data_IF_111548165268
#
_entry.id   IF_111548165268
#
_cell.length_a   1.000
_cell.length_b   1.000
_cell.length_c   1.000
_cell.angle_alpha   90.00
_cell.angle_beta   90.00
_cell.angle_gamma   90.00
#
_symmetry.space_group_name_H-M   'P 1'
#
loop_
_entity.id
_entity.type
_entity.pdbx_description
1 polymer ?
#
# COMPACT_ATOMS: atom_id res chain seq x y z
N UNK A 1 -47.22 -2.77 -16.06
CA UNK A 1 -46.73 -3.26 -15.00
C UNK A 1 -45.60 -4.01 -14.57
N UNK A 2 -45.53 -5.11 -14.91
CA UNK A 2 -44.88 -6.29 -15.21
C UNK A 2 -43.04 -6.07 -15.50
N UNK A 3 -43.53 -5.36 -16.69
CA UNK A 3 -41.92 -5.41 -18.01
C UNK A 3 -41.47 -3.92 -16.75
N UNK A 4 -42.05 -2.70 -15.96
CA UNK A 4 -41.69 -1.93 -15.81
C UNK A 4 -40.99 -2.29 -14.50
N UNK A 5 -41.25 -2.60 -13.30
CA UNK A 5 -40.74 -3.90 -12.25
C UNK A 5 -39.54 -4.44 -12.78
N UNK A 6 -39.24 -5.28 -14.26
CA UNK A 6 -38.27 -6.41 -14.09
C UNK A 6 -37.28 -5.23 -14.75
N UNK A 7 -37.22 -4.12 -15.66
CA UNK A 7 -36.09 -3.07 -15.97
C UNK A 7 -35.59 -2.68 -14.64
N UNK A 8 -36.89 -2.16 -13.48
CA UNK A 8 -35.88 -1.80 -12.58
C UNK A 8 -35.46 -2.49 -11.56
N UNK A 9 -35.43 -3.97 -11.83
CA UNK A 9 -34.87 -4.86 -11.54
C UNK A 9 -33.67 -4.75 -11.46
N UNK A 10 -33.59 -5.33 -12.81
CA UNK A 10 -31.87 -5.19 -14.46
C UNK A 10 -30.79 -4.35 -13.68
N UNK A 11 -32.09 -2.73 -13.40
CA UNK A 11 -31.13 -1.80 -13.34
C UNK A 11 -30.78 -1.80 -11.67
N UNK A 12 -31.52 -2.11 -11.08
CA UNK A 12 -30.94 -2.07 -9.87
C UNK A 12 -29.80 -3.34 -9.64
N UNK A 13 -29.64 -4.56 -10.20
CA UNK A 13 -28.36 -5.24 -9.72
C UNK A 13 -27.35 -4.66 -10.77
N UNK A 14 -27.76 -4.23 -11.83
CA UNK A 14 -26.32 -3.46 -12.65
C UNK A 14 -25.86 -2.73 -11.72
N UNK A 15 -26.49 -1.37 -11.03
CA UNK A 15 -26.21 -0.50 -10.40
C UNK A 15 -25.01 -1.24 -8.78
N UNK A 16 -25.85 -2.56 -8.16
CA UNK A 16 -24.85 -3.37 -7.38
C UNK A 16 -23.98 -3.77 -7.24
N UNK A 17 -23.23 -4.47 -9.00
CA UNK A 17 -22.49 -5.08 -9.22
C UNK A 17 -21.57 -4.02 -9.35
N UNK A 18 -21.95 -2.43 -9.80
CA UNK A 18 -20.86 -1.56 -10.21
C UNK A 18 -20.41 -1.38 -8.91
N UNK A 19 -21.41 -1.00 -7.64
CA UNK A 19 -21.09 -0.38 -6.68
C UNK A 19 -19.89 -1.45 -5.70
N UNK A 20 -20.24 -2.52 -5.71
CA UNK A 20 -19.38 -3.83 -4.93
C UNK A 20 -18.13 -3.81 -5.62
N UNK A 21 -17.72 -3.85 -7.84
CA UNK A 21 -16.86 -3.57 -8.21
C UNK A 21 -15.35 -2.24 -7.58
N UNK A 22 -16.35 -1.04 -7.41
CA UNK A 22 -15.99 0.40 -7.00
C UNK A 22 -15.20 -0.32 -6.21
N UNK A 23 -15.82 -0.93 -4.94
CA UNK A 23 -15.48 -0.91 -3.39
C UNK A 23 -14.41 -1.92 -3.60
N UNK A 24 -14.32 -2.50 -3.87
CA UNK A 24 -13.56 -4.28 -3.92
C UNK A 24 -12.10 -3.33 -5.08
N UNK A 25 -11.99 -2.46 -5.98
CA UNK A 25 -11.03 -1.73 -6.07
C UNK A 25 -9.75 -0.91 -5.38
N UNK A 26 -11.31 0.15 -4.57
CA UNK A 26 -10.13 1.01 -3.62
C UNK A 26 -9.86 -0.22 -2.42
N UNK A 27 -10.42 -1.11 -1.65
CA UNK A 27 -9.73 -2.17 -1.01
C UNK A 27 -8.07 -2.71 -1.42
N UNK A 28 -7.89 -3.01 -2.76
CA UNK A 28 -6.96 -3.54 -3.51
C UNK A 28 -6.09 -2.31 -3.13
N UNK A 29 -6.49 -1.01 -3.42
CA UNK A 29 -5.25 -0.06 -3.59
C UNK A 29 -5.03 -0.48 -2.10
N UNK A 30 -5.49 -0.22 -0.80
CA UNK A 30 -5.21 0.25 0.35
C UNK A 30 -4.26 -0.65 0.70
N UNK A 31 -4.75 -2.01 0.47
CA UNK A 31 -4.00 -3.55 0.89
C UNK A 31 -2.53 -3.25 -0.13
N UNK A 32 -2.45 -2.69 -1.06
CA UNK A 32 -1.67 -3.15 -2.11
C UNK A 32 -0.40 -2.27 -1.40
N UNK A 33 -0.64 -0.82 -0.94
CA UNK A 33 -0.13 -0.26 0.24
C UNK A 33 0.47 -0.71 1.13
N UNK A 34 -0.09 -1.00 1.85
CA UNK A 34 0.29 -1.79 3.51
C UNK A 34 0.92 -3.00 2.97
N UNK A 35 0.94 -4.28 2.02
CA UNK A 35 2.00 -4.93 1.54
C UNK A 35 2.76 -4.56 1.15
N UNK A 36 3.35 -3.55 0.56
CA UNK A 36 4.14 -2.82 0.03
C UNK A 36 5.06 -2.15 1.40
N UNK A 37 4.28 -1.52 1.99
CA UNK A 37 5.00 -0.66 3.05
C UNK A 37 4.75 -0.72 4.44
N UNK A 38 4.23 -1.86 4.73
CA UNK A 38 3.99 -2.06 6.57
C UNK A 38 4.06 -3.84 6.78
N UNK A 39 4.58 -3.87 7.26
CA UNK A 39 4.97 -5.61 7.94
C UNK A 39 5.01 -5.37 9.48
N UNK A 40 4.68 -6.43 9.95
CA UNK A 40 4.91 -6.79 11.44
C UNK A 40 6.03 -7.29 11.99
N UNK A 41 6.74 -7.68 11.32
CA UNK A 41 8.30 -7.64 11.84
C UNK A 41 9.20 -8.49 10.50
N UNK A 42 10.54 -7.82 10.06
CA UNK A 42 11.47 -7.89 9.26
C UNK A 42 12.51 -7.68 9.42
N UNK A 43 13.90 -8.23 9.55
CA UNK A 43 14.78 -7.95 9.34
C UNK A 43 15.76 -7.38 7.82
N UNK A 44 17.01 -7.08 8.09
CA UNK A 44 17.71 -6.60 7.00
C UNK A 44 18.01 -7.45 6.31
N UNK A 45 18.34 -8.56 6.22
CA UNK A 45 18.55 -10.02 5.27
C UNK A 45 17.41 -10.15 4.65
N UNK A 46 15.94 -9.85 5.14
CA UNK A 46 14.93 -10.26 4.09
C UNK A 46 14.75 -9.02 3.10
N UNK A 47 15.07 -7.96 2.83
CA UNK A 47 14.99 -7.29 1.65
C UNK A 47 14.97 -7.76 0.55
N UNK A 48 15.72 -9.10 -0.46
CA UNK A 48 15.86 -9.86 -1.30
C UNK A 48 14.10 -10.41 -1.42
N UNK A 49 13.85 -11.00 -0.01
CA UNK A 49 12.80 -12.19 0.09
C UNK A 49 11.52 -11.02 -0.64
N UNK A 50 11.28 -9.82 0.57
CA UNK A 50 10.18 -9.17 0.17
C UNK A 50 10.27 -8.26 -0.96
N UNK A 51 11.14 -7.57 -1.27
CA UNK A 51 11.01 -7.29 -2.77
C UNK A 51 10.61 -8.26 -3.94
N UNK A 52 11.06 -9.43 -3.96
CA UNK A 52 10.78 -10.75 -5.07
C UNK A 52 9.07 -10.09 -5.05
N UNK A 53 8.19 -9.99 -4.43
CA UNK A 53 6.87 -10.05 -4.62
C UNK A 53 6.49 -8.45 -5.60
N UNK A 54 7.17 -7.66 -4.58
CA UNK A 54 6.91 -5.98 -5.15
C UNK A 54 7.07 -6.40 -6.92
N UNK A 55 8.38 -6.94 -6.50
CA UNK A 55 8.90 -6.41 -8.51
C UNK A 55 8.46 -7.68 -9.23
N UNK A 56 7.21 -8.50 -8.77
CA UNK A 56 7.18 -9.51 -9.71
C UNK A 56 6.86 -9.48 -11.15
N UNK A 57 6.51 -8.18 -11.90
CA UNK A 57 6.27 -7.73 -12.86
C UNK A 57 6.74 -6.33 -13.29
N UNK A 58 8.07 -6.46 -12.62
CA UNK A 58 8.96 -5.34 -13.20
C UNK A 58 10.01 -5.84 -13.78
N UNK A 59 10.58 -4.83 -15.27
CA UNK A 59 11.64 -4.89 -15.89
C UNK A 59 12.50 -4.40 -15.15
N UNK A 60 12.39 -3.14 -14.07
CA UNK A 60 13.15 -2.54 -13.54
C UNK A 60 12.86 -2.61 -12.22
N UNK A 61 13.88 -3.06 -11.38
CA UNK A 61 14.06 -3.20 -10.07
C UNK A 61 13.59 -1.97 -9.40
N UNK A 62 12.64 -1.90 -8.49
CA UNK A 62 11.91 -0.42 -7.30
C UNK A 62 14.15 0.07 -6.77
N UNK A 63 14.19 1.22 -6.87
CA UNK A 63 15.40 1.66 -6.27
C UNK A 63 15.39 1.56 -4.88
N UNK A 64 14.51 2.10 -4.37
CA UNK A 64 14.07 1.97 -3.07
C UNK A 64 12.88 1.65 -1.96
N UNK A 65 12.73 0.57 -1.36
CA UNK A 65 11.36 0.70 -0.96
C UNK A 65 11.41 0.33 0.74
N UNK A 66 11.00 1.41 1.70
CA UNK A 66 10.89 1.69 2.70
C UNK A 66 10.20 1.03 3.34
N UNK A 67 10.20 -0.39 4.56
CA UNK A 67 9.30 -0.73 5.42
C UNK A 67 9.01 -0.75 6.58
N UNK A 68 7.88 -0.41 7.15
CA UNK A 68 7.77 -0.32 8.67
C UNK A 68 7.74 -1.14 9.30
N UNK A 69 8.15 -1.24 10.42
CA UNK A 69 7.89 -2.06 11.04
C UNK A 69 6.73 -1.88 12.26
N UNK A 70 5.69 -2.35 11.93
CA UNK A 70 4.59 -1.92 12.59
C UNK A 70 3.85 -3.14 13.39
N UNK A 71 3.83 -3.68 14.32
CA UNK A 71 3.62 -5.10 14.74
C UNK A 71 2.13 -4.11 15.37
N UNK A 72 1.95 -3.49 16.01
CA UNK A 72 0.74 -2.55 16.40
C UNK A 72 -0.14 -1.97 15.75
N UNK A 73 -0.47 -1.62 14.71
CA UNK A 73 -0.99 -1.02 14.19
C UNK A 73 -1.52 0.64 14.13
N UNK A 74 -0.23 1.18 14.43
CA UNK A 74 -0.01 2.70 14.22
C UNK A 74 -0.09 3.46 13.13
N UNK A 75 0.21 2.84 12.18
CA UNK A 75 -0.17 3.10 10.81
C UNK A 75 -1.74 2.84 10.15
N UNK A 76 -2.38 2.39 10.98
CA UNK A 76 -3.79 1.99 10.57
C UNK A 76 -4.61 2.87 10.47
N UNK A 77 -5.39 3.36 9.49
CA UNK A 77 -5.99 4.80 9.37
C UNK A 77 -5.14 5.91 9.15
N UNK A 78 -3.93 5.70 8.77
CA UNK A 78 -3.04 6.78 7.87
C UNK A 78 -3.82 7.90 7.23
N UNK A 79 -4.76 7.35 6.56
CA UNK A 79 -5.70 8.41 5.95
C UNK A 79 -7.49 8.63 6.47
N UNK A 80 -6.99 9.73 7.34
CA UNK A 80 -8.11 10.16 7.43
C UNK A 80 -8.90 11.43 6.91
N UNK A 81 -7.95 12.15 6.05
CA UNK A 81 -8.23 12.50 5.53
C UNK A 81 -7.32 13.34 3.88
N UNK A 82 -7.51 13.72 2.51
CA UNK A 82 -6.49 14.10 1.70
C UNK A 82 -4.82 14.16 2.01
N UNK A 83 -4.19 13.43 0.96
CA UNK A 83 -2.91 13.64 1.50
C UNK A 83 -2.20 14.02 2.80
N UNK A 84 -1.97 12.91 3.88
CA UNK A 84 -1.91 13.23 5.15
C UNK A 84 -0.26 13.00 5.29
N UNK A 85 0.13 14.13 6.53
CA UNK A 85 1.38 14.40 7.19
C UNK A 85 1.15 13.58 8.70
N UNK A 86 1.87 12.79 9.01
CA UNK A 86 1.95 12.36 10.42
C UNK A 86 3.35 12.41 11.20
N UNK A 87 3.26 13.51 11.73
CA UNK A 87 4.63 12.89 12.84
C UNK A 87 4.32 12.58 14.36
N UNK A 88 5.56 12.46 14.73
CA UNK A 88 5.59 12.02 16.76
C UNK A 88 5.40 10.35 16.50
N UNK A 89 5.47 9.64 15.14
CA UNK A 89 5.81 8.42 15.34
C UNK A 89 6.85 7.77 15.95
N UNK A 90 6.97 6.40 15.96
CA UNK A 90 8.51 6.12 17.00
C UNK A 90 8.89 4.71 16.07
N UNK A 91 8.21 4.23 14.63
CA UNK A 91 8.62 3.19 14.30
C UNK A 91 9.79 2.85 13.88
N UNK A 92 10.12 1.42 14.10
CA UNK A 92 11.59 1.29 13.11
C UNK A 92 11.48 0.84 11.83
N UNK A 93 12.53 0.80 11.37
CA UNK A 93 12.14 1.02 9.67
C UNK A 93 12.68 0.23 8.77
N UNK A 94 13.33 -0.69 7.85
CA UNK A 94 14.03 -1.17 6.88
C UNK A 94 14.09 -0.41 5.59
N UNK A 95 14.91 0.14 5.08
CA UNK A 95 15.08 0.72 3.94
C UNK A 95 15.78 -0.30 2.80
N UNK A 96 15.04 -0.91 2.06
CA UNK A 96 15.72 -1.98 1.14
C UNK A 96 16.65 -0.95 -0.02
N UNK A 97 17.44 -0.97 0.06
CA UNK A 97 18.44 0.16 -1.16
C UNK A 97 18.58 -1.52 -2.55
N UNK A 98 18.20 -0.83 -3.40
CA UNK A 98 18.67 -1.64 -5.19
C UNK A 98 19.78 -2.02 -5.17
N UNK A 99 20.87 -3.23 -4.97
CA UNK A 99 22.44 -2.96 -5.55
C UNK A 99 22.81 -3.08 -6.88
N UNK A 100 21.56 -3.51 -7.66
CA UNK A 100 21.70 -4.09 -9.43
C UNK A 100 20.27 -3.85 -9.33
N UNK A 101 20.31 -3.35 -11.37
CA UNK A 101 19.38 -2.27 -12.26
C UNK A 101 18.16 -3.29 -12.80
N UNK A 102 18.84 -4.59 -12.87
CA UNK A 102 17.95 -5.70 -13.16
C UNK A 102 17.97 -7.03 -12.73
N UNK A 103 16.77 -7.89 -12.85
CA UNK A 103 16.51 -9.49 -12.44
C UNK A 103 17.40 -10.12 -12.70
N UNK A 104 17.40 -10.85 -11.99
CA UNK A 104 17.17 -11.04 -10.56
C UNK A 104 17.52 -9.89 -9.35
N UNK A 105 16.64 -9.13 -8.90
CA UNK A 105 16.91 -7.77 -7.89
C UNK A 105 17.39 -8.42 -6.76
N UNK A 106 18.52 -7.54 -6.29
CA UNK A 106 19.57 -7.33 -4.87
C UNK A 106 19.02 -6.40 -4.68
N UNK A 107 19.21 -6.19 -2.96
CA UNK A 107 19.07 -5.29 -2.02
C UNK A 107 19.69 -5.45 -0.81
N UNK A 108 19.89 -4.15 -0.66
CA UNK A 108 20.56 -3.87 1.00
C UNK A 108 19.61 -3.09 1.91
N UNK A 109 19.66 -4.08 2.96
CA UNK A 109 19.06 -3.37 4.21
C UNK A 109 19.45 -2.22 4.68
N UNK A 110 19.01 -1.43 5.38
CA UNK A 110 19.60 -0.51 5.89
C UNK A 110 18.42 -0.26 7.67
N UNK A 111 18.90 -0.25 7.99
CA UNK A 111 17.89 -0.58 9.77
C UNK A 111 17.69 1.12 9.61
N UNK A 112 16.44 1.71 10.24
CA UNK A 112 16.42 3.05 10.62
C UNK A 112 14.98 3.20 11.50
N UNK A 113 14.78 4.48 11.80
CA UNK A 113 13.27 5.19 12.49
C UNK A 113 13.17 6.58 11.99
N UNK A 114 11.39 5.95 11.96
CA UNK A 114 10.55 6.94 11.37
C UNK A 114 9.87 7.54 12.42
N UNK A 115 10.12 9.43 12.57
CA UNK A 115 9.42 10.27 13.26
C UNK A 115 8.50 11.08 12.86
N UNK A 116 8.51 10.58 11.33
CA UNK A 116 7.24 11.11 10.79
C UNK A 116 7.23 10.13 9.31
N UNK A 117 6.04 10.68 8.72
CA UNK A 117 5.54 9.92 7.07
C UNK A 117 4.40 10.97 6.35
N UNK A 118 4.99 10.70 5.37
CA UNK A 118 3.96 11.97 4.26
C UNK A 118 3.46 10.82 3.22
N UNK A 119 1.93 10.49 2.95
CA UNK A 119 1.22 9.71 2.36
C UNK A 119 0.28 10.26 1.66
N UNK A 120 -0.14 9.68 0.41
CA UNK A 120 -1.00 10.43 -0.65
C UNK A 120 -2.23 9.53 -0.60
N UNK A 121 -3.28 9.83 -0.48
CA UNK A 121 -4.16 9.12 0.49
C UNK A 121 -5.17 9.45 -1.10
N UNK A 122 -5.91 8.97 -1.30
CA UNK A 122 -6.99 9.00 -2.51
C UNK A 122 -8.52 9.32 -2.16
N UNK A 123 -9.53 9.73 -2.91
CA UNK A 123 -10.76 10.76 -2.27
C UNK A 123 -11.44 9.52 -1.13
N UNK A 124 -10.81 8.43 -1.07
CA UNK A 124 -11.91 7.41 -0.26
C UNK A 124 -11.00 7.04 1.07
N UNK A 125 -10.13 8.48 0.78
CA UNK A 125 -9.64 7.84 2.60
C UNK A 125 -8.73 6.52 2.48
N UNK A 126 -8.05 5.86 1.61
CA UNK A 126 -7.14 5.26 1.15
C UNK A 126 -5.75 5.37 0.91
N UNK A 127 -4.68 5.00 1.56
CA UNK A 127 -3.51 5.31 1.21
C UNK A 127 -3.26 4.18 -0.18
N UNK A 128 -2.59 5.44 -1.05
CA UNK A 128 -1.84 4.97 -2.44
C UNK A 128 -0.48 5.18 -2.68
N UNK A 129 -0.04 5.75 -2.14
CA UNK A 129 1.45 5.90 -2.53
C UNK A 129 2.23 6.49 -1.41
N UNK A 130 3.57 6.37 -0.37
CA UNK A 130 4.45 6.91 0.09
C UNK A 130 5.55 8.00 -0.42
N UNK A 131 5.03 8.68 0.11
CA UNK A 131 6.06 9.66 -0.30
C UNK A 131 7.00 10.54 0.04
N UNK A 132 7.27 10.73 1.23
CA UNK A 132 8.19 10.86 2.06
C UNK A 132 8.11 10.07 3.80
N UNK A 133 9.59 9.86 3.92
CA UNK A 133 9.87 9.32 5.94
C UNK A 133 10.63 10.14 6.32
N UNK A 134 10.91 10.49 7.75
CA UNK A 134 11.62 11.08 8.05
C UNK A 134 11.87 10.78 9.41
#
# INVERSE_FOLDING_TARGET
MLLVQQISMERIYVVAVLLLALSAMEISEALNFFQKHVVRQMGTGDCNRKMRKINRNARICKKINTFFLDPDGELDGICNMQNQTITGINLRIIACKRRNRYSPCFYRGIPGRATGVRVICNQNNRPVHLKDVW
#
